data_IF_432068934099
#
_entry.id   IF_432068934099
#
_cell.length_a   1.000
_cell.length_b   1.000
_cell.length_c   1.000
_cell.angle_alpha   90.00
_cell.angle_beta   90.00
_cell.angle_gamma   90.00
#
_symmetry.space_group_name_H-M   'P 1'
#
loop_
_entity.id
_entity.type
_entity.pdbx_description
1 polymer ?
#
# COMPACT_ATOMS: atom_id res chain seq x y z
N UNK A 1 -17.88 42.23 35.83
CA UNK A 1 -17.90 40.86 36.31
C UNK A 1 -18.86 39.99 35.90
N UNK A 2 -18.24 38.90 35.40
CA UNK A 2 -17.40 38.14 34.68
C UNK A 2 -17.53 37.14 33.82
N UNK A 3 -16.33 37.34 32.89
CA UNK A 3 -16.23 36.70 31.21
C UNK A 3 -16.58 35.65 31.36
N UNK A 4 -16.72 34.96 30.89
CA UNK A 4 -16.30 32.95 30.29
C UNK A 4 -15.67 32.45 30.57
N UNK A 5 -16.17 31.17 30.93
CA UNK A 5 -14.90 30.44 31.17
C UNK A 5 -15.39 29.09 30.17
N UNK A 6 -15.50 29.46 29.01
CA UNK A 6 -15.35 28.10 28.00
C UNK A 6 -14.16 27.09 28.30
N UNK A 7 -14.39 26.07 29.20
CA UNK A 7 -13.27 25.33 29.48
C UNK A 7 -12.70 24.54 28.22
N UNK A 8 -11.26 24.92 27.90
CA UNK A 8 -10.63 24.66 27.20
C UNK A 8 -10.51 22.96 26.77
N UNK A 9 -11.57 21.90 25.54
CA UNK A 9 -11.25 20.74 25.34
C UNK A 9 -9.65 20.58 24.72
N UNK A 10 -8.55 20.42 25.29
CA UNK A 10 -7.45 20.32 25.34
C UNK A 10 -6.97 19.14 26.42
N UNK A 11 -7.89 18.09 25.87
CA UNK A 11 -7.69 16.46 26.34
C UNK A 11 -7.06 15.99 25.03
N UNK A 12 -5.81 16.78 24.94
CA UNK A 12 -4.77 16.03 23.68
C UNK A 12 -4.05 14.73 24.75
N UNK A 13 -4.25 13.29 23.47
CA UNK A 13 -3.53 12.66 23.70
C UNK A 13 -2.31 12.26 25.16
N UNK A 14 -2.94 11.30 25.64
CA UNK A 14 -1.98 10.58 26.83
C UNK A 14 -1.96 8.81 26.34
N UNK A 15 -1.51 8.01 25.84
CA UNK A 15 -1.10 7.23 25.86
C UNK A 15 -1.76 5.96 25.91
N UNK A 16 -3.15 5.43 25.23
CA UNK A 16 -3.71 4.44 24.36
C UNK A 16 -2.41 3.69 23.24
N UNK A 17 -1.79 2.96 23.27
CA UNK A 17 -1.13 2.07 21.82
C UNK A 17 -1.99 2.65 21.36
N UNK A 18 -1.93 3.42 19.40
CA UNK A 18 -2.76 3.05 18.83
C UNK A 18 -3.27 1.68 18.36
N UNK A 19 -4.03 2.26 17.95
CA UNK A 19 -4.48 0.48 16.77
C UNK A 19 -3.84 0.09 16.01
N UNK A 20 -2.87 -0.73 16.20
CA UNK A 20 -2.17 -0.95 14.92
C UNK A 20 -3.06 -1.74 13.50
N UNK A 21 -4.21 -1.72 13.48
CA UNK A 21 -4.75 -1.72 11.76
C UNK A 21 -5.11 -0.05 11.56
N UNK A 22 -5.77 0.52 12.48
CA UNK A 22 -5.46 2.18 12.80
C UNK A 22 -4.06 2.55 11.64
N UNK A 23 -3.14 2.48 12.59
CA UNK A 23 -1.76 2.76 12.64
C UNK A 23 -1.20 2.15 10.50
N UNK A 24 -1.63 0.86 10.26
CA UNK A 24 -1.83 0.17 9.18
C UNK A 24 -2.42 0.77 8.05
N UNK A 25 -3.92 1.40 8.15
CA UNK A 25 -4.46 2.26 7.12
C UNK A 25 -3.50 3.03 6.88
N UNK A 26 -3.12 4.16 8.05
CA UNK A 26 -2.49 5.36 7.83
C UNK A 26 -1.38 4.96 6.63
N UNK A 27 -0.91 4.63 7.04
CA UNK A 27 0.38 4.49 6.55
C UNK A 27 0.05 3.76 5.12
N UNK A 28 -0.50 3.12 4.70
CA UNK A 28 -0.84 2.59 3.78
C UNK A 28 -1.60 3.71 2.63
N UNK A 29 -2.08 4.26 3.66
CA UNK A 29 -3.26 5.03 2.79
C UNK A 29 -1.84 6.48 2.13
N UNK A 30 -1.27 6.53 3.24
CA UNK A 30 -0.48 7.75 2.84
C UNK A 30 0.51 7.38 1.61
N UNK A 31 0.74 5.87 1.47
CA UNK A 31 2.20 5.64 0.96
C UNK A 31 1.02 5.18 -0.88
N UNK A 32 -0.29 5.08 -0.73
CA UNK A 32 -1.09 4.99 -1.78
C UNK A 32 -1.13 6.32 -2.67
N UNK A 33 -1.52 7.12 -2.18
CA UNK A 33 -1.33 8.59 -2.73
C UNK A 33 -0.13 9.21 -3.41
N UNK A 34 0.93 8.87 -2.76
CA UNK A 34 1.82 9.13 -3.87
C UNK A 34 2.67 8.49 -5.03
N UNK A 35 2.64 7.49 -5.07
CA UNK A 35 2.95 6.39 -6.44
C UNK A 35 1.58 5.13 -6.45
N UNK A 36 1.83 4.52 -7.15
CA UNK A 36 1.20 2.83 -7.19
C UNK A 36 2.23 2.07 -6.04
N UNK A 37 1.41 1.07 -5.58
CA UNK A 37 2.20 0.47 -4.78
C UNK A 37 1.65 -1.22 -5.01
N UNK A 38 2.57 -2.00 -4.81
CA UNK A 38 1.88 -3.68 -4.56
C UNK A 38 1.82 -3.82 -3.26
N UNK A 39 0.75 -5.18 -2.98
CA UNK A 39 0.75 -5.37 -2.02
C UNK A 39 1.84 -5.89 -1.12
N UNK A 40 2.60 -6.64 -1.67
CA UNK A 40 4.45 -6.91 -0.71
C UNK A 40 4.89 -5.79 -0.62
N UNK A 41 5.36 -4.60 -1.37
CA UNK A 41 5.30 -3.06 -1.32
C UNK A 41 4.76 -2.55 0.01
N UNK A 42 3.46 -2.72 0.58
CA UNK A 42 3.09 -1.98 1.47
C UNK A 42 3.15 -3.11 2.45
N UNK A 43 2.68 -4.02 2.36
CA UNK A 43 3.59 -5.35 3.81
C UNK A 43 4.71 -5.32 4.07
N UNK A 44 5.90 -4.84 3.48
CA UNK A 44 7.34 -4.68 3.45
C UNK A 44 7.29 -3.61 4.44
N UNK A 45 6.51 -2.84 4.16
CA UNK A 45 6.26 -1.18 4.46
C UNK A 45 5.78 -0.91 5.95
N UNK A 46 4.97 -2.16 6.29
CA UNK A 46 4.35 -2.02 7.18
C UNK A 46 4.97 -2.82 8.45
N UNK A 47 5.85 -4.18 7.66
CA UNK A 47 6.68 -4.81 9.00
C UNK A 47 8.23 -4.08 9.12
N UNK A 48 8.52 -3.05 7.85
CA UNK A 48 9.54 -2.24 8.59
C UNK A 48 8.70 -0.76 9.89
N UNK A 49 8.17 -0.50 10.34
CA UNK A 49 7.34 -0.35 10.80
C UNK A 49 6.75 -0.90 11.90
N UNK A 50 7.56 -2.00 12.51
CA UNK A 50 6.65 -3.02 13.31
C UNK A 50 4.88 -3.36 14.00
N UNK A 51 4.49 -2.90 12.45
CA UNK A 51 2.78 -3.43 12.86
C UNK A 51 2.86 -4.91 12.77
N UNK A 52 2.10 -6.00 13.56
CA UNK A 52 2.19 -7.06 13.79
C UNK A 52 1.32 -7.13 12.42
N UNK A 53 1.85 -8.24 11.82
CA UNK A 53 1.58 -9.09 10.69
C UNK A 53 -0.03 -9.43 10.59
N UNK A 54 -0.57 -9.88 11.37
CA UNK A 54 -2.66 -9.69 11.56
C UNK A 54 -3.38 -8.46 10.90
N UNK A 55 -2.44 -7.34 11.80
CA UNK A 55 -2.80 -6.01 11.84
C UNK A 55 -2.90 -5.64 10.26
N UNK A 56 -1.42 -5.86 9.56
CA UNK A 56 -0.99 -5.83 8.45
C UNK A 56 -2.33 -6.57 7.10
N UNK A 57 -2.11 -7.38 7.75
CA UNK A 57 -3.07 -8.29 6.64
C UNK A 57 -4.42 -8.26 6.38
N UNK A 58 -5.08 -7.90 7.30
CA UNK A 58 -6.59 -7.18 7.73
C UNK A 58 -7.07 -5.93 7.17
N UNK A 59 -5.73 -5.27 6.78
CA UNK A 59 -6.23 -3.67 6.04
C UNK A 59 -5.58 -3.77 4.72
N UNK A 60 -4.69 -4.96 4.50
CA UNK A 60 -4.06 -5.30 3.03
C UNK A 60 -5.29 -5.90 2.41
N UNK A 61 -5.48 -6.70 2.78
CA UNK A 61 -6.91 -7.38 2.45
C UNK A 61 -8.18 -6.76 1.94
N UNK A 62 -8.72 -6.14 3.26
CA UNK A 62 -9.76 -5.15 2.90
C UNK A 62 -9.44 -3.79 1.60
N UNK A 63 -8.16 -3.63 1.49
CA UNK A 63 -7.56 -2.74 0.56
C UNK A 63 -7.36 -3.26 -0.77
N UNK A 64 -7.42 -4.58 -1.10
CA UNK A 64 -7.70 -5.15 -2.73
C UNK A 64 -9.42 -5.38 -2.74
N UNK A 65 -9.83 -5.96 -1.19
CA UNK A 65 -11.61 -5.94 -1.88
C UNK A 65 -12.03 -4.74 -2.15
N UNK A 66 -11.57 -3.45 -1.39
CA UNK A 66 -12.43 -2.59 -2.02
C UNK A 66 -11.60 -1.80 -3.29
N UNK A 67 -10.25 -2.45 -4.23
CA UNK A 67 -9.82 -1.97 -4.99
C UNK A 67 -8.96 -1.01 -5.11
N UNK A 68 -8.36 -0.27 -3.67
CA UNK A 68 -7.23 0.43 -3.52
C UNK A 68 -6.00 -0.12 -3.77
N UNK A 69 -5.58 -1.68 -3.69
CA UNK A 69 -4.74 -2.41 -4.31
C UNK A 69 -5.03 -3.26 -5.21
N UNK A 70 -3.98 -3.39 -6.21
CA UNK A 70 -4.32 -3.80 -7.51
C UNK A 70 -3.06 -4.55 -7.74
N UNK A 71 -2.64 -5.54 -7.88
CA UNK A 71 -1.30 -5.68 -8.36
C UNK A 71 -1.46 -5.71 -9.92
N UNK A 72 -2.59 -6.99 -10.33
CA UNK A 72 -3.05 -6.77 -12.06
C UNK A 72 -2.56 -5.42 -12.50
N UNK A 73 -3.55 -5.10 -12.15
CA UNK A 73 -3.25 -2.82 -12.81
C UNK A 73 -2.43 -2.56 -12.75
N UNK A 74 -1.43 -2.71 -11.44
CA UNK A 74 0.11 -2.54 -11.20
C UNK A 74 0.98 -3.52 -12.54
N UNK A 75 0.73 -4.19 -12.97
CA UNK A 75 1.47 -5.13 -13.92
C UNK A 75 1.21 -4.80 -14.70
N UNK A 76 -0.29 -4.68 -15.16
CA UNK A 76 -0.69 -4.56 -16.70
C UNK A 76 0.15 -2.85 -17.28
N UNK A 77 -0.04 -1.87 -16.30
CA UNK A 77 0.27 -0.12 -16.64
C UNK A 77 2.13 -0.17 -16.73
N UNK A 78 2.90 -1.24 -15.71
CA UNK A 78 4.22 -1.59 -15.93
C UNK A 78 4.79 -1.84 -16.83
N UNK A 79 4.04 -3.07 -17.91
CA UNK A 79 4.22 -3.29 -18.75
C UNK A 79 4.55 -2.27 -19.90
N UNK A 80 2.90 -1.81 -19.89
CA UNK A 80 2.70 -0.83 -21.34
C UNK A 80 3.43 0.52 -20.77
N UNK A 81 3.94 1.03 -19.70
CA UNK A 81 4.75 1.90 -19.56
C UNK A 81 6.56 1.41 -20.33
N UNK A 82 7.11 0.49 -20.01
CA UNK A 82 8.13 0.04 -20.73
C UNK A 82 7.76 -0.15 -22.19
N UNK A 83 7.11 -1.18 -22.83
CA UNK A 83 6.91 -1.06 -24.28
C UNK A 83 7.20 -0.03 -24.50
N UNK A 84 6.32 1.11 -24.15
CA UNK A 84 6.65 2.44 -24.85
C UNK A 84 7.79 3.39 -24.91
N UNK A 85 8.25 2.95 -23.61
CA UNK A 85 9.77 3.32 -23.40
C UNK A 85 11.04 3.21 -23.82
N UNK A 86 11.27 1.67 -23.97
CA UNK A 86 12.61 0.70 -23.95
C UNK A 86 12.41 -0.30 -24.87
N UNK A 87 10.97 -0.98 -25.13
CA UNK A 87 10.64 -2.33 -26.13
C UNK A 87 11.86 -3.74 -25.09
N UNK A 88 11.49 -3.65 -23.51
CA UNK A 88 12.24 -4.27 -23.29
C UNK A 88 11.33 -5.95 -23.32
N UNK A 89 12.58 -7.32 -23.45
CA UNK A 89 12.19 -8.78 -24.03
C UNK A 89 11.20 -8.74 -22.58
N UNK A 90 10.15 -9.88 -23.24
CA UNK A 90 9.31 -10.32 -21.95
C UNK A 90 10.13 -11.04 -20.60
N UNK A 91 11.35 -11.50 -20.41
CA UNK A 91 12.03 -12.29 -19.35
C UNK A 91 12.32 -11.22 -18.60
N UNK A 92 12.76 -9.52 -19.18
CA UNK A 92 13.31 -9.01 -18.45
C UNK A 92 11.77 -8.05 -17.86
N UNK A 93 10.72 -7.83 -18.14
CA UNK A 93 9.96 -7.47 -17.42
C UNK A 93 8.84 -8.17 -16.66
N UNK A 94 9.03 -10.02 -16.86
CA UNK A 94 9.01 -11.21 -15.81
C UNK A 94 9.69 -10.64 -14.44
N UNK A 95 11.19 -10.64 -14.62
CA UNK A 95 12.17 -10.08 -13.86
C UNK A 95 11.80 -8.98 -12.58
N UNK A 96 12.03 -7.74 -13.58
CA UNK A 96 11.33 -6.62 -12.84
C UNK A 96 10.03 -6.65 -12.05
N UNK A 97 9.02 -7.48 -12.49
CA UNK A 97 7.57 -7.65 -12.07
C UNK A 97 7.69 -8.38 -10.62
N UNK A 98 8.37 -9.87 -10.81
CA UNK A 98 9.20 -10.00 -9.52
C UNK A 98 9.73 -9.48 -8.18
N UNK A 99 10.25 -8.36 -8.86
CA UNK A 99 11.29 -7.68 -7.66
C UNK A 99 10.22 -6.43 -7.23
N UNK A 100 9.36 -6.59 -7.62
CA UNK A 100 8.12 -5.59 -7.28
C UNK A 100 6.98 -6.40 -6.50
N UNK A 101 7.60 -7.52 -6.62
CA UNK A 101 6.45 -8.00 -5.43
C UNK A 101 5.15 -8.77 -6.35
N UNK A 102 5.21 -9.06 -7.34
CA UNK A 102 4.28 -9.12 -7.76
C UNK A 102 3.80 -10.66 -8.26
N UNK A 103 2.79 -11.28 -7.37
CA UNK A 103 2.59 -12.97 -7.88
C UNK A 103 2.76 -13.67 -9.27
N UNK A 104 3.55 -14.37 -9.68
CA UNK A 104 3.91 -15.35 -10.78
C UNK A 104 2.39 -15.37 -11.76
N UNK A 105 0.94 -16.24 -11.30
CA UNK A 105 -0.05 -15.71 -12.07
C UNK A 105 -0.12 -14.35 -12.41
N UNK A 106 -0.21 -13.40 -11.65
CA UNK A 106 -0.56 -11.72 -12.59
C UNK A 106 0.43 -11.91 -13.15
N UNK A 107 1.72 -11.76 -13.38
CA UNK A 107 2.72 -11.99 -13.97
C UNK A 107 2.80 -11.97 -15.73
N UNK A 108 2.48 -13.50 -15.34
CA UNK A 108 2.17 -14.04 -16.77
C UNK A 108 0.96 -13.87 -17.52
N UNK A 109 -0.18 -13.45 -16.91
CA UNK A 109 -1.34 -12.52 -17.39
C UNK A 109 -0.77 -11.43 -17.97
N UNK A 110 -0.31 -10.43 -16.90
CA UNK A 110 0.34 -9.52 -17.71
C UNK A 110 1.23 -9.32 -19.04
N UNK A 111 2.15 -10.10 -19.05
CA UNK A 111 3.35 -10.29 -20.28
C UNK A 111 2.66 -11.22 -21.29
N UNK A 112 1.65 -11.71 -20.85
CA UNK A 112 1.10 -12.62 -22.35
C UNK A 112 -0.18 -11.35 -23.14
N UNK A 113 -0.37 -10.42 -22.40
CA UNK A 113 -1.03 -9.75 -23.18
C UNK A 113 -0.32 -8.74 -24.55
#
# INVERSE_FOLDING_TARGET
>A
SRAEKGEPRDQRDRGEPRDPVEQARNICLRLLTGTPRTRKQLADALRKREIPDEAAEEVLSRFEDVGLIDDAAFAGAWVESRHHGRGLARRALVRELRTKGVAPSVIDDAVGQ
#
